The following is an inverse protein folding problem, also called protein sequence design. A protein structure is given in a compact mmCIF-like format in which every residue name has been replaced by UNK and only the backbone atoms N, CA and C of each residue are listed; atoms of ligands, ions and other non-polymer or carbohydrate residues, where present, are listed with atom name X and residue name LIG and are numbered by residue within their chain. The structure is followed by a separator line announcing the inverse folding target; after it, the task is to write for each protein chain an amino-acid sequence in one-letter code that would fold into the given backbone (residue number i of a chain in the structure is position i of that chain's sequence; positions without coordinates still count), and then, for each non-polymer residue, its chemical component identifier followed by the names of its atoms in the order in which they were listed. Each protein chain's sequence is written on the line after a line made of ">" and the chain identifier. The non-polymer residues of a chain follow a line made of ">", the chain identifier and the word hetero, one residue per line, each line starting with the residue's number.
data_IF_191702925813
#
_entry.id   IF_191702925813
#
_cell.length_a   1.000
_cell.length_b   1.000
_cell.length_c   1.000
_cell.angle_alpha   90.00
_cell.angle_beta   90.00
_cell.angle_gamma   90.00
#
_symmetry.space_group_name_H-M   'P 1'
#
loop_
_entity.id
_entity.type
_entity.pdbx_description
1 polymer ?
#
# COMPACT_ATOMS: atom_id res chain seq x y z
N UNK A 1 17.05 18.50 -12.54
CA UNK A 1 15.67 19.34 -12.24
C UNK A 1 15.57 18.05 -11.00
N UNK A 2 15.38 18.48 -9.82
CA UNK A 2 15.02 16.97 -8.78
C UNK A 2 13.75 16.58 -9.25
N UNK A 3 13.02 15.63 -9.44
CA UNK A 3 11.39 15.02 -9.06
C UNK A 3 11.09 14.82 -7.62
N UNK A 4 10.39 15.42 -7.20
CA UNK A 4 9.50 15.64 -5.40
C UNK A 4 8.49 14.74 -6.11
N UNK A 5 9.03 13.43 -5.81
CA UNK A 5 7.56 12.80 -5.94
C UNK A 5 6.51 12.46 -4.74
N UNK A 6 7.21 13.61 -4.10
CA UNK A 6 6.04 13.96 -2.82
C UNK A 6 4.37 15.22 -3.12
N UNK A 7 5.25 15.75 -4.16
CA UNK A 7 4.48 17.18 -4.76
C UNK A 7 2.90 16.60 -4.77
N UNK A 8 2.09 16.21 -3.66
CA UNK A 8 0.73 16.10 -3.94
C UNK A 8 0.17 17.43 -3.94
N UNK A 9 -1.31 17.22 -4.96
CA UNK A 9 -2.15 18.87 -5.42
C UNK A 9 -3.55 18.17 -4.42
N UNK A 10 -3.66 17.18 -4.96
CA UNK A 10 -5.16 16.60 -3.52
C UNK A 10 -4.97 15.25 -2.84
N UNK A 11 -5.11 15.56 -1.71
CA UNK A 11 -5.48 14.28 -0.94
C UNK A 11 -6.86 14.16 -0.72
N UNK A 12 -6.81 12.68 -0.61
CA UNK A 12 -8.63 11.98 -0.26
C UNK A 12 -8.31 10.70 0.89
N UNK A 13 -9.07 10.99 1.36
CA UNK A 13 -9.45 10.53 2.81
C UNK A 13 -10.19 9.91 3.22
N UNK A 14 -10.54 8.64 3.07
CA UNK A 14 -11.47 7.82 3.13
C UNK A 14 -11.78 8.34 4.84
N UNK A 15 -13.43 8.36 5.24
CA UNK A 15 -13.88 9.12 6.09
C UNK A 15 -13.36 8.12 7.76
N UNK A 16 -13.64 7.01 7.76
CA UNK A 16 -13.22 6.23 8.75
C UNK A 16 -11.47 6.24 9.15
N UNK A 17 -10.40 6.87 8.55
CA UNK A 17 -9.44 7.10 8.76
C UNK A 17 -8.84 8.39 8.71
N UNK A 18 -10.04 8.86 8.74
CA UNK A 18 -9.58 10.96 9.33
C UNK A 18 -8.83 10.86 9.83
N UNK A 19 -9.23 10.61 11.36
CA UNK A 19 -8.31 10.64 12.70
C UNK A 19 -7.34 9.23 13.14
N UNK A 20 -7.01 8.91 11.84
CA UNK A 20 -6.11 7.50 12.26
C UNK A 20 -4.85 8.24 12.69
N UNK A 21 -4.10 7.29 13.48
CA UNK A 21 -2.50 7.69 13.32
C UNK A 21 -1.62 7.99 12.45
N UNK A 22 -1.99 6.83 11.53
CA UNK A 22 -0.61 6.88 10.37
C UNK A 22 -1.42 7.81 9.49
N UNK A 23 -2.37 8.25 8.71
CA UNK A 23 -2.80 9.25 8.17
C UNK A 23 -2.06 10.83 8.57
N UNK A 24 -2.57 11.12 10.07
CA UNK A 24 -2.18 12.39 10.59
C UNK A 24 -0.60 12.65 10.41
N UNK A 25 0.14 11.36 10.71
CA UNK A 25 1.57 11.46 10.34
C UNK A 25 2.39 11.08 8.75
N UNK A 26 1.50 10.93 7.79
CA UNK A 26 1.60 10.60 7.11
C UNK A 26 1.31 12.14 6.29
N UNK A 27 0.41 12.61 6.73
CA UNK A 27 -0.17 14.39 6.66
C UNK A 27 0.96 15.33 7.12
N UNK A 28 1.56 15.02 8.61
CA UNK A 28 2.35 15.82 9.07
C UNK A 28 3.97 15.80 8.22
N UNK A 29 4.11 14.98 7.25
CA UNK A 29 5.37 14.85 6.78
C UNK A 29 5.37 14.85 4.76
N UNK A 30 3.74 15.35 4.20
CA UNK A 30 3.72 16.35 3.23
C UNK A 30 3.80 17.64 3.41
N UNK A 31 5.12 18.14 2.47
CA UNK A 31 5.35 19.31 2.05
C UNK A 31 3.99 19.70 0.89
N UNK A 32 4.22 21.35 0.77
CA UNK A 32 3.30 22.14 -0.09
C UNK A 32 1.62 21.62 0.44
N UNK A 33 0.77 22.64 -0.03
CA UNK A 33 -0.42 22.59 0.83
C UNK A 33 -1.54 22.25 0.26
N UNK A 34 -1.33 20.90 -0.33
CA UNK A 34 -1.98 19.76 -0.98
C UNK A 34 -3.64 20.27 -0.48
N UNK A 35 -5.17 20.21 -1.62
CA UNK A 35 -6.17 20.21 -0.90
C UNK A 35 -6.65 19.13 -0.29
N UNK A 36 -6.90 19.32 0.56
CA UNK A 36 -7.13 17.87 1.75
C UNK A 36 -9.00 17.35 0.95
N UNK A 37 -9.92 16.33 1.05
CA UNK A 37 -11.19 16.21 0.77
C UNK A 37 -11.37 14.56 1.69
N UNK A 38 -12.48 14.76 1.93
CA UNK A 38 -12.95 13.34 2.53
C UNK A 38 -13.66 12.62 2.50
N UNK A 39 -14.01 11.65 1.53
CA UNK A 39 -14.39 10.53 1.09
C UNK A 39 -15.12 9.18 1.93
N UNK A 40 -16.45 9.14 1.39
CA UNK A 40 -17.74 7.96 2.47
C UNK A 40 -17.16 6.76 1.44
N UNK A 41 -17.66 6.56 0.13
CA UNK A 41 -17.39 5.30 -0.55
C UNK A 41 -16.10 5.58 -1.83
N UNK A 42 -14.81 4.97 -1.46
CA UNK A 42 -14.04 5.03 -2.13
C UNK A 42 -14.04 4.32 -3.35
N UNK A 43 -14.77 3.34 -3.86
CA UNK A 43 -14.95 2.81 -4.88
C UNK A 43 -16.00 3.30 -6.04
N UNK A 44 -16.56 4.22 -5.30
CA UNK A 44 -17.30 4.84 -6.09
C UNK A 44 -17.00 6.45 -6.34
N UNK A 45 -15.77 6.95 -5.29
CA UNK A 45 -15.30 7.73 -5.55
C UNK A 45 -14.01 7.81 -6.96
N UNK A 46 -13.44 6.14 -7.10
CA UNK A 46 -12.52 5.78 -7.96
C UNK A 46 -12.98 5.75 -9.23
N UNK A 47 -13.88 5.39 -9.60
CA UNK A 47 -14.96 5.49 -10.55
C UNK A 47 -15.31 6.80 -11.25
N UNK A 48 -15.49 7.65 -9.81
CA UNK A 48 -15.85 9.28 -10.39
C UNK A 48 -15.10 9.82 -10.49
N UNK A 49 -13.49 9.32 -10.37
CA UNK A 49 -12.17 10.26 -11.28
C UNK A 49 -11.92 9.91 -12.80
N UNK A 50 -11.26 10.67 -13.49
CA UNK A 50 -10.75 10.38 -14.95
C UNK A 50 -10.22 9.03 -15.34
N UNK A 51 -9.60 8.49 -15.93
CA UNK A 51 -9.14 7.18 -16.47
C UNK A 51 -7.48 7.67 -16.87
N UNK A 52 -6.77 7.98 -15.48
CA UNK A 52 -5.35 8.42 -15.99
C UNK A 52 -4.02 6.59 -15.94
N UNK A 53 -2.98 7.04 -16.87
CA UNK A 53 -2.19 5.93 -16.79
C UNK A 53 -1.12 6.53 -16.62
N UNK A 54 -0.66 7.39 -17.17
CA UNK A 54 0.43 7.98 -16.74
C UNK A 54 0.88 8.51 -15.22
N UNK A 55 1.79 7.93 -14.70
CA UNK A 55 2.45 7.92 -13.29
C UNK A 55 2.36 9.07 -12.94
N UNK A 56 2.79 10.47 -13.84
CA UNK A 56 2.99 11.88 -13.34
C UNK A 56 1.86 12.39 -12.76
N UNK A 57 0.91 11.99 -13.62
CA UNK A 57 -0.48 12.34 -13.28
C UNK A 57 -1.18 11.72 -12.04
N UNK A 58 -1.21 10.45 -12.22
CA UNK A 58 -1.26 10.16 -11.00
C UNK A 58 -0.63 10.55 -9.86
N UNK A 59 0.22 10.75 -9.63
CA UNK A 59 1.05 10.69 -8.21
C UNK A 59 0.73 12.29 -7.79
N UNK A 60 0.26 13.14 -8.86
CA UNK A 60 -0.56 14.49 -7.69
C UNK A 60 -1.91 14.39 -7.43
N UNK A 61 -2.28 13.15 -7.21
CA UNK A 61 -3.40 12.48 -6.04
C UNK A 61 -3.32 11.66 -5.67
N UNK A 62 -3.62 11.58 -4.20
CA UNK A 62 -3.23 10.68 -2.90
C UNK A 62 -4.46 10.43 -2.36
N UNK A 63 -4.40 8.84 -2.24
CA UNK A 63 -5.69 8.52 -1.77
C UNK A 63 -5.42 7.59 -0.21
N UNK A 64 -5.46 7.81 0.86
CA UNK A 64 -5.57 7.59 2.26
C UNK A 64 -6.86 6.62 2.54
N UNK A 65 -6.73 5.35 2.57
CA UNK A 65 -8.07 4.53 2.65
C UNK A 65 -7.39 2.70 3.68
N UNK A 66 -8.12 2.15 3.64
CA UNK A 66 -7.74 0.82 4.11
C UNK A 66 -8.04 -0.43 2.62
N UNK A 67 -6.92 -1.53 2.90
CA UNK A 67 -7.13 -2.33 2.36
C UNK A 67 -9.26 -3.34 2.02
N UNK A 68 -9.21 -3.51 0.55
CA UNK A 68 -10.78 -3.79 -0.12
C UNK A 68 -10.19 -5.33 -0.19
N UNK A 69 -11.13 -6.12 0.17
CA UNK A 69 -10.81 -7.42 -0.42
C UNK A 69 -9.94 -8.66 0.54
N UNK A 70 -9.15 -9.35 0.29
CA UNK A 70 -8.30 -10.07 0.61
C UNK A 70 -6.86 -9.38 0.94
N UNK A 71 -6.58 -9.66 2.30
CA UNK A 71 -5.38 -8.90 2.72
C UNK A 71 -3.75 -9.19 1.98
N UNK A 72 -3.98 -10.59 2.24
CA UNK A 72 -3.17 -11.54 1.57
C UNK A 72 -3.59 -12.44 0.60
N UNK A 73 -2.99 -11.99 -0.52
CA UNK A 73 -3.28 -12.58 -2.22
C UNK A 73 -2.48 -13.56 -2.52
N UNK A 74 -2.63 -14.17 -3.03
CA UNK A 74 -1.56 -15.29 -4.04
C UNK A 74 -1.34 -14.56 -4.99
N UNK A 75 0.26 -14.10 -5.38
CA UNK A 75 0.40 -13.50 -6.54
C UNK A 75 -0.36 -14.72 -7.77
N UNK A 76 -0.28 -13.73 -8.58
CA UNK A 76 -1.23 -14.34 -10.04
C UNK A 76 -0.56 -15.62 -10.81
N UNK A 77 0.78 -15.59 -10.54
CA UNK A 77 1.81 -15.81 -11.50
C UNK A 77 1.97 -16.19 -12.90
N UNK A 78 2.70 -16.64 -13.61
CA UNK A 78 2.84 -16.76 -14.70
C UNK A 78 2.08 -18.18 -15.09
N UNK A 79 1.57 -17.80 -16.34
CA UNK A 79 1.19 -19.13 -16.92
C UNK A 79 2.26 -20.18 -17.56
N UNK A 80 1.88 -21.04 -17.30
CA UNK A 80 2.87 -22.48 -17.86
C UNK A 80 4.30 -22.25 -17.03
N UNK A 81 4.35 -21.58 -15.84
CA UNK A 81 5.91 -21.89 -15.05
C UNK A 81 5.09 -22.32 -13.10
N UNK A 82 6.08 -23.55 -12.80
CA UNK A 82 5.89 -23.67 -11.37
C UNK A 82 5.60 -22.60 -10.59
N UNK A 83 4.23 -22.27 -9.66
CA UNK A 83 3.96 -21.47 -8.79
C UNK A 83 5.30 -21.08 -7.77
N UNK A 84 5.72 -19.97 -7.19
CA UNK A 84 6.95 -19.88 -6.27
C UNK A 84 6.18 -19.59 -4.90
N UNK A 85 4.44 -20.08 -4.79
CA UNK A 85 3.88 -19.58 -3.84
C UNK A 85 3.92 -18.84 -2.48
N UNK A 86 4.00 -17.35 -3.77
CA UNK A 86 4.24 -16.23 -3.60
C UNK A 86 2.85 -15.19 -2.98
N UNK A 87 3.10 -14.85 -2.05
CA UNK A 87 2.19 -13.77 -1.51
C UNK A 87 2.40 -12.71 -1.57
N UNK A 88 1.12 -11.61 -1.92
CA UNK A 88 1.26 -9.81 -2.13
C UNK A 88 0.25 -9.27 -0.83
N UNK A 89 0.21 -8.21 -0.48
CA UNK A 89 -0.14 -7.25 0.45
C UNK A 89 0.68 -5.86 -0.57
N UNK A 90 -1.14 -5.71 -0.88
CA UNK A 90 -0.98 -3.89 -1.62
C UNK A 90 -1.08 -3.19 -0.47
N UNK A 91 0.06 -2.53 -0.09
CA UNK A 91 0.58 -1.11 0.86
C UNK A 91 0.70 -0.25 0.29
N UNK A 92 0.79 -0.38 -1.02
CA UNK A 92 0.28 0.95 -2.27
C UNK A 92 -0.13 0.19 -3.28
N UNK A 93 -0.78 1.66 -3.92
CA UNK A 93 -1.13 0.78 -5.26
C UNK A 93 -0.75 2.35 -6.29
N UNK A 94 0.18 1.99 -7.17
CA UNK A 94 0.41 3.32 -7.96
C UNK A 94 1.87 3.70 -7.11
N UNK A 95 2.79 3.89 -8.36
CA UNK A 95 4.30 4.38 -7.88
C UNK A 95 4.77 5.83 -9.12
N UNK A 96 4.95 6.95 -8.42
CA UNK A 96 5.59 7.83 -9.01
C UNK A 96 6.41 7.97 -9.92
N UNK A 97 7.29 7.08 -9.98
CA UNK A 97 8.63 6.22 -11.12
C UNK A 97 8.33 6.24 -12.32
N UNK A 98 8.09 7.17 -13.32
CA UNK A 98 7.88 7.31 -14.63
C UNK A 98 8.95 6.21 -15.55
N UNK A 99 9.15 4.98 -15.51
CA UNK A 99 10.19 4.27 -15.44
C UNK A 99 9.03 3.99 -16.88
N UNK A 100 10.17 3.40 -17.80
CA UNK A 100 9.88 3.15 -19.27
C UNK A 100 9.63 1.87 -19.14
N UNK A 101 9.68 1.00 -18.51
CA UNK A 101 9.79 -0.08 -18.98
C UNK A 101 8.70 -0.96 -17.85
N UNK A 102 8.00 0.12 -17.12
CA UNK A 102 6.84 -0.16 -16.05
C UNK A 102 5.59 -0.71 -16.45
N UNK A 103 5.12 -2.07 -16.24
CA UNK A 103 3.75 -2.76 -16.85
C UNK A 103 2.67 -2.28 -15.83
N UNK A 104 3.44 -1.50 -14.87
CA UNK A 104 1.87 -1.09 -14.01
C UNK A 104 1.61 0.19 -14.90
N UNK A 105 1.99 0.93 -15.65
CA UNK A 105 1.39 1.89 -16.19
C UNK A 105 0.23 1.78 -17.52
N UNK A 106 0.50 0.57 -18.32
CA UNK A 106 -0.49 -0.23 -18.74
C UNK A 106 -1.72 -1.22 -17.96
N UNK A 107 -1.54 -1.45 -16.75
CA UNK A 107 -1.99 -1.78 -16.04
C UNK A 107 -3.28 -1.05 -14.91
N UNK A 108 -3.17 -0.02 -14.03
CA UNK A 108 -3.13 1.06 -13.59
C UNK A 108 -4.07 2.00 -14.48
N UNK A 109 -5.48 2.27 -14.25
CA UNK A 109 -5.71 2.83 -14.90
C UNK A 109 -6.97 3.83 -13.56
N UNK A 110 -6.50 4.22 -12.30
CA UNK A 110 -7.22 5.07 -11.25
C UNK A 110 -6.26 6.18 -11.59
N UNK A 111 -6.88 7.24 -11.67
CA UNK A 111 -6.04 9.11 -11.15
C UNK A 111 -5.66 9.37 -10.06
N UNK A 112 -5.65 8.20 -9.11
CA UNK A 112 -4.78 8.15 -7.37
C UNK A 112 -3.44 7.34 -7.12
N UNK A 113 -2.71 8.07 -6.66
CA UNK A 113 -1.98 6.80 -5.88
C UNK A 113 -3.04 6.77 -4.54
N UNK A 114 -2.53 5.14 -4.35
CA UNK A 114 -3.13 4.45 -2.76
C UNK A 114 -2.60 4.21 -1.56
N UNK A 115 -2.71 4.82 -0.46
CA UNK A 115 -1.74 3.94 0.69
C UNK A 115 -2.65 3.66 1.78
N UNK A 116 -2.49 2.52 2.41
CA UNK A 116 -3.68 1.53 2.90
C UNK A 116 -2.71 2.50 3.95
N UNK A 117 -3.33 2.81 5.21
CA UNK A 117 -2.62 3.51 6.55
C UNK A 117 -3.10 2.32 7.45
N UNK A 118 -3.87 1.38 7.35
CA UNK A 118 -3.53 0.67 8.71
C UNK A 118 -3.38 -0.73 8.71
N UNK A 119 -1.59 -0.73 8.51
CA UNK A 119 -1.23 -1.27 8.27
C UNK A 119 -1.18 -2.29 10.09
N UNK A 120 -1.82 -1.72 10.99
CA UNK A 120 -1.78 -2.62 12.31
C UNK A 120 -2.45 -3.82 11.69
N UNK A 121 -3.97 -3.38 11.34
CA UNK A 121 -4.74 -4.34 11.05
C UNK A 121 -4.35 -5.63 10.00
N UNK A 122 -3.65 -4.90 8.90
CA UNK A 122 -2.81 -5.66 7.37
C UNK A 122 -1.97 -6.83 8.31
N UNK A 123 -0.83 -6.23 9.62
CA UNK A 123 -0.18 -7.26 9.99
C UNK A 123 -1.38 -8.36 11.04
N UNK A 124 -1.82 -7.70 12.12
CA UNK A 124 -2.73 -8.73 12.29
C UNK A 124 -3.40 -9.61 12.02
N UNK A 125 -3.81 -9.34 10.54
CA UNK A 125 -4.79 -11.10 9.76
C UNK A 125 -3.51 -11.77 9.15
N UNK A 126 -2.65 -11.16 8.89
CA UNK A 126 -1.41 -11.93 8.41
C UNK A 126 -0.59 -13.02 9.90
N UNK A 127 -0.11 -12.06 10.71
CA UNK A 127 -0.40 -12.71 11.97
C UNK A 127 -1.23 -13.96 12.43
N UNK A 128 -2.24 -13.72 12.11
CA UNK A 128 -3.41 -14.90 12.56
C UNK A 128 -3.36 -16.09 11.54
N UNK A 129 -3.37 -15.27 9.99
CA UNK A 129 -3.23 -16.38 8.65
C UNK A 129 -2.20 -17.19 9.43
N UNK A 130 -0.94 -16.70 9.50
CA UNK A 130 0.48 -17.59 9.92
C UNK A 130 0.52 -18.32 10.74
N UNK A 131 0.02 -17.93 12.18
CA UNK A 131 -0.19 -18.77 13.20
C UNK A 131 -0.92 -20.37 13.03
N UNK A 132 -2.69 -19.70 12.51
CA UNK A 132 -3.22 -21.24 12.22
C UNK A 132 -2.64 -21.87 11.35
N UNK A 133 -1.90 -21.83 10.39
CA UNK A 133 -1.04 -22.44 9.05
C UNK A 133 0.95 -23.00 9.37
N UNK A 134 1.24 -23.70 11.03
CA UNK A 134 2.92 -23.24 11.20
C UNK A 134 3.58 -23.98 10.75
N UNK A 135 3.18 -25.07 9.76
CA UNK A 135 3.81 -25.82 8.89
C UNK A 135 4.03 -25.11 7.45
N UNK A 136 2.87 -23.80 7.41
CA UNK A 136 3.43 -23.46 5.66
C UNK A 136 4.45 -22.38 6.05
N UNK A 137 5.50 -22.30 5.16
CA UNK A 137 6.68 -20.99 4.42
C UNK A 137 5.74 -19.87 3.75
N UNK A 138 5.78 -18.90 4.51
CA UNK A 138 5.14 -17.95 3.58
C UNK A 138 6.08 -16.67 3.22
N UNK A 139 6.24 -16.70 1.80
CA UNK A 139 6.48 -15.91 1.08
C UNK A 139 6.31 -14.61 0.81
N UNK A 140 6.36 -13.39 1.52
CA UNK A 140 5.11 -12.53 1.43
C UNK A 140 5.84 -10.93 0.50
N UNK A 141 5.21 -9.81 0.00
CA UNK A 141 5.40 -9.40 -0.49
C UNK A 141 4.52 -8.09 -0.95
N UNK A 142 5.15 -6.53 -0.75
CA UNK A 142 4.20 -5.59 -1.02
C UNK A 142 4.59 -4.54 -2.36
N UNK A 143 5.24 -5.20 -3.20
CA UNK A 143 5.58 -4.37 -4.41
C UNK A 143 5.04 -4.96 -5.86
N UNK A 144 3.64 -5.63 -5.60
CA UNK A 144 3.13 -6.15 -6.39
C UNK A 144 2.61 -4.94 -7.59
N UNK A 145 1.53 -3.71 -6.80
CA UNK A 145 1.09 -2.70 -7.36
C UNK A 145 1.44 -1.57 -6.79
N UNK A 146 2.73 -1.25 -6.99
CA UNK A 146 3.56 0.09 -6.42
C UNK A 146 5.11 -0.47 -5.72
N UNK A 147 5.83 0.88 -5.37
CA UNK A 147 6.65 0.33 -4.71
C UNK A 147 6.77 0.87 -3.53
N UNK A 148 7.53 -0.09 -2.77
CA UNK A 148 7.45 0.01 -1.44
C UNK A 148 8.30 0.57 -0.73
N UNK A 149 8.90 0.81 -1.26
CA UNK A 149 9.91 2.12 -0.80
C UNK A 149 9.85 3.90 -1.31
N UNK A 150 9.39 4.02 -2.39
CA UNK A 150 8.88 5.21 -2.41
C UNK A 150 7.96 6.31 -1.79
N UNK A 151 7.50 5.14 -1.19
CA UNK A 151 6.51 6.01 0.33
C UNK A 151 6.84 5.67 1.37
N UNK A 152 7.62 5.43 1.77
CA UNK A 152 8.08 4.41 2.63
C UNK A 152 8.93 5.43 3.91
N UNK A 153 9.23 7.24 3.21
CA UNK A 153 9.54 8.25 3.94
C UNK A 153 8.36 8.35 4.69
N UNK A 154 7.19 8.88 3.90
CA UNK A 154 5.81 8.97 4.73
C UNK A 154 5.24 8.08 5.83
N UNK A 155 5.39 6.86 5.11
CA UNK A 155 5.03 5.53 6.20
C UNK A 155 5.30 5.14 6.89
N UNK A 156 6.62 5.12 7.21
CA UNK A 156 7.64 3.85 7.78
C UNK A 156 7.11 2.93 7.96
N UNK A 157 6.81 2.14 7.03
CA UNK A 157 6.27 1.38 7.59
C UNK A 157 6.97 -0.29 6.98
N UNK A 158 8.59 -0.26 6.80
CA UNK A 158 9.56 -0.98 6.81
C UNK A 158 10.15 -0.63 8.01
N UNK A 159 10.05 -0.27 8.96
CA UNK A 159 10.27 0.33 10.05
C UNK A 159 9.55 -0.80 11.34
N UNK A 160 7.87 -0.25 10.69
CA UNK A 160 6.91 -1.28 11.85
C UNK A 160 6.95 -2.72 11.53
N UNK A 161 7.01 -3.31 10.31
CA UNK A 161 7.34 -4.45 10.17
C UNK A 161 8.01 -4.92 10.53
N UNK A 162 9.12 -4.64 10.16
CA UNK A 162 10.51 -5.16 11.10
C UNK A 162 10.48 -4.93 12.43
N UNK A 163 9.72 -3.87 13.22
CA UNK A 163 9.94 -4.49 15.05
C UNK A 163 8.58 -5.43 15.12
N UNK A 164 7.39 -5.50 14.52
CA UNK A 164 6.05 -6.67 14.39
C UNK A 164 6.49 -7.75 14.12
N UNK A 165 7.34 -7.77 13.16
CA UNK A 165 8.02 -9.76 13.20
C UNK A 165 8.58 -9.68 13.86
N UNK A 166 9.83 -8.97 14.41
CA UNK A 166 10.59 -9.41 15.42
C UNK A 166 10.17 -9.93 16.96
N UNK A 167 8.67 -8.90 17.04
CA UNK A 167 7.98 -9.44 18.10
C UNK A 167 7.30 -10.31 17.81
N UNK A 168 6.55 -10.86 17.05
CA UNK A 168 6.25 -12.02 16.78
C UNK A 168 6.68 -13.20 16.68
N UNK A 169 8.16 -13.02 16.24
CA UNK A 169 8.73 -14.46 16.59
C UNK A 169 9.41 -14.54 17.82
N UNK A 170 9.66 -13.24 18.69
CA UNK A 170 9.97 -13.52 19.94
C UNK A 170 8.21 -14.23 20.33
N UNK A 171 7.83 -14.27 20.45
CA UNK A 171 6.54 -14.53 21.37
C UNK A 171 6.13 -16.15 21.02
N UNK A 172 6.59 -16.55 19.91
CA UNK A 172 6.87 -18.52 19.47
C UNK A 172 7.74 -18.59 20.18
N UNK A 173 8.53 -18.25 19.95
CA UNK A 173 9.81 -18.66 20.86
C UNK A 173 9.62 -19.11 22.57
N UNK A 174 8.81 -18.47 23.36
CA UNK A 174 8.29 -18.24 24.57
C UNK A 174 7.42 -19.17 24.75
N UNK A 175 6.60 -19.25 23.96
CA UNK A 175 5.26 -20.77 23.81
C UNK A 175 5.13 -21.95 23.47
N UNK A 176 6.76 -22.01 23.13
CA UNK A 176 7.11 -23.55 22.63
C UNK A 176 8.63 -24.38 23.55
#
# INVERSE_FOLDING_TARGET
>A
MQINFYDFQNIYIEEKFRVHKNTQKILSKIEGNPKVSYIEDVNDFIKSLPVVYSPEERSKNLLLTGIRGEILRRCPGSSGHICCNYYVINLYVGCPLGCSYCILQSYLNQNVTIINVDIENIFYEVEKIVTENPDKIYRIGTGELGDSLVYDYLTEYSLFLKFAIRNFLKSKKNNG
#
